data_IF_510593554376
#
_entry.id   IF_510593554376
#
_cell.length_a   1.000
_cell.length_b   1.000
_cell.length_c   1.000
_cell.angle_alpha   90.00
_cell.angle_beta   90.00
_cell.angle_gamma   90.00
#
_symmetry.space_group_name_H-M   'P 1'
#
loop_
_entity.id
_entity.type
_entity.pdbx_description
1 polymer ?
#
# COMPACT_ATOMS: atom_id res chain seq x y z
N UNK A 1 -32.20 9.06 11.76
CA UNK A 1 -30.75 8.29 10.97
C UNK A 1 -30.62 8.91 9.44
N UNK A 2 -29.44 9.57 9.25
CA UNK A 2 -29.50 9.71 7.70
C UNK A 2 -28.59 8.62 7.46
N UNK A 3 -30.14 8.26 5.97
CA UNK A 3 -29.51 6.98 4.92
C UNK A 3 -28.09 7.31 4.70
N UNK A 4 -26.98 6.51 4.93
CA UNK A 4 -25.14 6.31 4.46
C UNK A 4 -25.24 6.27 3.51
N UNK A 5 -25.11 7.52 2.30
CA UNK A 5 -24.66 7.94 0.96
C UNK A 5 -23.87 6.71 0.08
N UNK A 6 -24.06 6.18 -0.62
CA UNK A 6 -22.64 5.47 -1.37
C UNK A 6 -22.83 5.77 -3.07
N UNK A 7 -21.66 6.38 -3.19
CA UNK A 7 -21.62 6.98 -4.61
C UNK A 7 -21.54 6.12 -6.01
N UNK A 8 -22.45 6.18 -6.36
CA UNK A 8 -22.91 5.29 -7.85
C UNK A 8 -21.48 5.79 -8.94
N UNK A 9 -21.45 4.35 -9.78
CA UNK A 9 -20.00 4.64 -11.03
C UNK A 9 -20.51 5.86 -11.71
N UNK A 10 -19.37 7.07 -11.80
CA UNK A 10 -19.48 7.66 -12.93
C UNK A 10 -20.40 9.22 -12.33
N UNK A 11 -21.04 9.00 -10.75
CA UNK A 11 -21.52 10.08 -9.72
C UNK A 11 -21.22 10.20 -8.69
N UNK A 12 -20.58 11.01 -7.92
CA UNK A 12 -20.23 12.10 -6.68
C UNK A 12 -21.41 12.93 -6.11
N UNK A 13 -22.05 12.73 -5.75
CA UNK A 13 -22.72 13.86 -4.98
C UNK A 13 -22.24 14.59 -4.01
N UNK A 14 -22.34 16.10 -4.68
CA UNK A 14 -21.48 17.31 -3.61
C UNK A 14 -22.43 18.07 -2.66
N UNK A 15 -22.44 18.66 -1.45
CA UNK A 15 -23.50 19.06 -0.55
C UNK A 15 -22.18 20.24 -0.04
N UNK A 16 -22.93 21.64 0.44
CA UNK A 16 -22.34 22.54 1.50
C UNK A 16 -21.75 21.87 2.52
N UNK A 17 -21.07 22.04 2.97
CA UNK A 17 -20.54 21.77 4.23
C UNK A 17 -21.46 21.52 5.90
N UNK A 18 -22.37 23.39 5.10
CA UNK A 18 -23.22 23.31 6.70
C UNK A 18 -24.62 22.69 6.41
N UNK A 19 -24.77 22.09 5.57
CA UNK A 19 -25.68 21.05 4.89
C UNK A 19 -25.74 19.90 5.42
N UNK A 20 -24.36 19.30 6.00
CA UNK A 20 -23.78 17.79 6.81
C UNK A 20 -23.60 18.06 8.55
N UNK A 21 -23.97 19.51 9.11
CA UNK A 21 -22.99 20.26 10.14
C UNK A 21 -21.98 20.30 10.02
N UNK A 22 -21.45 20.92 8.99
CA UNK A 22 -19.81 21.18 9.25
C UNK A 22 -19.85 23.17 9.19
N UNK A 23 -18.69 23.53 10.53
CA UNK A 23 -18.26 24.63 9.98
C UNK A 23 -17.69 25.37 8.63
N UNK A 24 -17.89 26.02 7.64
CA UNK A 24 -18.03 26.19 6.27
C UNK A 24 -16.80 27.07 6.61
N UNK A 25 -16.66 27.44 7.52
CA UNK A 25 -15.40 28.45 8.06
C UNK A 25 -13.86 27.81 8.18
N UNK A 26 -14.14 26.93 9.19
CA UNK A 26 -13.31 25.90 9.39
C UNK A 26 -12.51 25.19 8.32
N UNK A 27 -13.64 24.72 7.35
CA UNK A 27 -13.56 24.09 6.01
C UNK A 27 -12.66 24.28 4.91
N UNK A 28 -12.76 25.99 5.09
CA UNK A 28 -12.09 26.78 4.29
C UNK A 28 -10.59 27.31 4.48
N UNK A 29 -10.45 26.61 6.37
CA UNK A 29 -9.31 27.56 6.58
C UNK A 29 -8.50 25.89 7.00
N UNK A 30 -9.21 24.67 6.60
CA UNK A 30 -8.72 23.13 6.19
C UNK A 30 -8.00 23.24 5.26
N UNK A 31 -8.47 23.57 3.81
CA UNK A 31 -8.01 23.64 2.51
C UNK A 31 -7.11 24.90 2.69
N UNK A 32 -7.47 25.95 2.98
CA UNK A 32 -5.75 26.75 2.83
C UNK A 32 -4.87 26.36 3.21
N UNK A 33 -5.07 25.59 4.78
CA UNK A 33 -3.66 25.12 5.55
C UNK A 33 -3.36 23.63 4.74
N UNK A 34 -3.59 23.35 4.24
CA UNK A 34 -3.19 22.53 3.36
C UNK A 34 -2.67 23.16 1.91
N UNK A 35 -3.22 23.94 1.26
CA UNK A 35 -2.76 24.47 0.45
C UNK A 35 -1.28 25.18 0.70
N UNK A 36 -1.71 25.46 1.50
CA UNK A 36 0.02 26.39 2.03
C UNK A 36 1.15 25.70 2.76
N UNK A 37 0.92 24.34 2.81
CA UNK A 37 1.35 23.36 3.60
C UNK A 37 2.16 22.08 2.49
N UNK A 38 2.16 22.39 1.28
CA UNK A 38 2.08 21.58 0.03
C UNK A 38 3.58 21.04 0.31
N UNK A 39 3.93 20.18 0.22
CA UNK A 39 5.32 19.62 -0.18
C UNK A 39 5.80 19.99 -1.13
N UNK A 40 7.54 21.05 -0.68
CA UNK A 40 8.19 20.92 -1.84
C UNK A 40 8.83 20.74 -2.55
N UNK A 41 8.78 19.46 -2.47
CA UNK A 41 9.33 18.34 -3.53
C UNK A 41 9.29 18.53 -4.42
N UNK A 42 10.06 18.10 -5.62
CA UNK A 42 10.25 18.23 -7.13
C UNK A 42 8.92 17.51 -8.10
N UNK A 43 8.24 17.99 -8.87
CA UNK A 43 7.50 17.81 -9.42
C UNK A 43 7.70 16.73 -10.66
N UNK A 44 9.56 16.78 -11.21
CA UNK A 44 9.87 15.72 -11.75
C UNK A 44 10.40 14.46 -10.81
N UNK A 45 9.44 13.84 -10.64
CA UNK A 45 9.26 12.34 -9.85
C UNK A 45 11.07 11.48 -10.34
N UNK A 46 11.40 11.23 -11.34
CA UNK A 46 12.67 10.97 -11.41
C UNK A 46 14.05 11.93 -11.09
N UNK A 47 13.74 13.20 -11.08
CA UNK A 47 14.73 13.92 -9.80
C UNK A 47 14.60 13.47 -8.66
N UNK A 48 13.23 13.09 -7.89
CA UNK A 48 13.18 12.43 -6.65
C UNK A 48 13.83 11.58 -6.31
N UNK A 49 13.26 10.18 -7.24
CA UNK A 49 14.20 9.04 -6.93
C UNK A 49 16.05 9.45 -6.88
N UNK A 50 16.59 9.98 -8.25
CA UNK A 50 17.15 10.11 -8.07
C UNK A 50 18.71 10.93 -6.88
N UNK A 51 17.57 11.87 -6.62
CA UNK A 51 17.85 12.45 -5.31
C UNK A 51 17.78 11.82 -4.48
N UNK A 52 17.08 10.76 -3.62
CA UNK A 52 16.77 10.39 -2.57
C UNK A 52 17.82 9.38 -2.84
N UNK A 53 18.31 8.56 -3.98
CA UNK A 53 19.19 7.81 -3.80
C UNK A 53 20.70 8.38 -3.53
N UNK A 54 21.32 9.69 -4.14
CA UNK A 54 22.74 10.19 -3.79
C UNK A 54 21.93 10.88 -2.00
N UNK A 55 21.33 11.39 -1.94
CA UNK A 55 20.88 11.56 -0.21
C UNK A 55 21.24 10.34 0.69
N UNK A 56 20.21 9.19 0.36
CA UNK A 56 19.99 8.07 1.47
C UNK A 56 20.95 6.97 1.15
N UNK A 57 22.24 7.11 0.62
CA UNK A 57 23.49 6.24 0.29
C UNK A 57 22.80 4.88 -0.08
N UNK A 58 21.64 4.98 -0.74
CA UNK A 58 20.57 3.53 -1.33
C UNK A 58 21.70 3.10 -2.23
N UNK A 59 22.23 1.83 -2.48
CA UNK A 59 22.57 0.88 -3.56
C UNK A 59 21.43 0.55 -4.64
N UNK A 60 21.48 0.15 -5.30
CA UNK A 60 20.54 -0.22 -6.49
C UNK A 60 19.45 0.74 -6.73
N UNK A 61 19.39 1.68 -6.82
CA UNK A 61 19.30 3.14 -7.18
C UNK A 61 18.20 3.12 -8.46
N UNK A 62 18.45 2.26 -9.25
CA UNK A 62 18.24 2.11 -10.60
C UNK A 62 16.19 1.85 -10.37
N UNK A 63 15.52 2.76 -11.23
CA UNK A 63 14.19 2.52 -11.22
C UNK A 63 14.00 1.65 -12.25
N UNK A 64 13.00 0.82 -12.05
CA UNK A 64 12.74 -0.08 -12.43
C UNK A 64 10.95 -0.13 -13.22
N UNK A 65 10.44 0.47 -12.39
CA UNK A 65 9.32 0.66 -12.47
C UNK A 65 8.89 2.20 -13.21
N UNK A 66 7.55 2.19 -13.75
CA UNK A 66 7.17 3.30 -14.63
C UNK A 66 7.14 4.50 -13.53
N UNK A 67 7.71 5.64 -14.07
CA UNK A 67 7.60 6.92 -12.84
C UNK A 67 7.02 7.59 -13.56
N UNK A 68 6.34 8.77 -13.04
CA UNK A 68 5.13 10.21 -13.65
C UNK A 68 5.33 11.62 -13.11
N UNK A 69 5.87 12.39 -13.77
CA UNK A 69 5.52 13.62 -13.22
C UNK A 69 4.79 14.05 -12.08
N UNK A 70 4.45 14.41 -10.56
CA UNK A 70 3.31 14.82 -9.86
C UNK A 70 2.66 16.13 -10.60
N UNK A 71 1.44 16.28 -10.48
CA UNK A 71 0.97 17.64 -11.19
C UNK A 71 0.62 18.65 -9.29
N UNK A 72 0.20 19.77 -9.53
CA UNK A 72 -0.21 20.42 -8.60
C UNK A 72 -0.68 19.53 -7.40
N UNK A 73 -0.98 20.19 -6.04
CA UNK A 73 -1.64 19.32 -5.03
C UNK A 73 -3.33 19.21 -5.42
N UNK A 74 -3.60 18.04 -4.92
CA UNK A 74 -5.18 17.77 -5.16
C UNK A 74 -5.76 17.70 -3.66
N UNK A 75 -6.77 17.89 -3.79
CA UNK A 75 -7.57 16.88 -2.77
C UNK A 75 -9.27 16.78 -2.25
N UNK A 76 -9.46 16.24 -1.21
CA UNK A 76 -10.95 15.60 -1.58
C UNK A 76 -11.23 15.92 0.30
N UNK A 77 -12.38 16.58 0.47
CA UNK A 77 -12.85 16.21 1.92
C UNK A 77 -14.29 15.85 1.88
N UNK A 78 -14.62 14.47 2.29
CA UNK A 78 -15.97 13.99 2.37
C UNK A 78 -16.37 13.84 3.68
N UNK A 79 -17.88 14.01 3.66
CA UNK A 79 -18.50 13.74 4.72
C UNK A 79 -19.71 12.92 4.95
N UNK A 80 -19.88 12.01 5.63
CA UNK A 80 -21.14 10.86 5.04
C UNK A 80 -21.53 10.31 4.29
N UNK A 81 -20.20 10.38 3.19
CA UNK A 81 -20.32 9.67 1.17
C UNK A 81 -20.83 10.61 0.90
N UNK A 82 -20.63 12.22 0.91
CA UNK A 82 -20.56 13.40 -0.28
C UNK A 82 -19.59 13.94 -0.23
N UNK A 83 -19.31 14.71 -0.87
CA UNK A 83 -17.94 15.72 -1.38
C UNK A 83 -18.39 17.18 -0.62
N UNK A 84 -17.64 17.41 0.19
CA UNK A 84 -17.70 18.70 0.67
C UNK A 84 -17.15 19.82 0.68
N UNK A 85 -15.82 19.49 -0.38
CA UNK A 85 -14.75 20.11 -0.42
C UNK A 85 -13.92 19.23 -1.59
N UNK A 86 -13.63 20.08 -2.85
CA UNK A 86 -12.33 19.53 -3.34
C UNK A 86 -11.48 20.99 -4.11
N UNK A 87 -10.24 20.44 -4.47
CA UNK A 87 -9.20 21.28 -4.71
C UNK A 87 -8.00 20.34 -5.67
N UNK A 88 -7.57 21.51 -6.82
CA UNK A 88 -7.04 21.11 -7.92
C UNK A 88 -7.75 19.98 -9.05
N UNK A 89 -6.68 19.16 -9.69
CA UNK A 89 -7.66 18.26 -10.64
C UNK A 89 -7.56 16.62 -9.93
N UNK A 90 -8.73 16.52 -9.66
CA UNK A 90 -9.11 15.61 -9.13
C UNK A 90 -9.24 14.49 -9.61
N UNK A 91 -9.43 14.15 -10.68
CA UNK A 91 -9.73 12.98 -12.04
C UNK A 91 -8.02 13.11 -12.76
N UNK A 92 -7.12 13.81 -12.32
CA UNK A 92 -5.54 13.27 -12.51
C UNK A 92 -5.37 12.34 -12.07
N UNK A 93 -4.45 11.19 -12.93
CA UNK A 93 -3.87 9.91 -11.86
C UNK A 93 -2.54 10.22 -11.84
N UNK A 94 -2.43 10.24 -10.70
CA UNK A 94 -1.24 10.45 -10.16
C UNK A 94 -0.54 9.06 -9.05
N UNK A 95 0.65 9.05 -8.89
CA UNK A 95 1.57 7.85 -7.97
C UNK A 95 1.43 7.74 -6.76
N UNK A 96 0.79 6.96 -6.41
CA UNK A 96 0.84 6.86 -4.95
C UNK A 96 1.32 6.49 -3.76
N UNK A 97 3.07 5.64 -4.95
CA UNK A 97 4.16 5.40 -3.79
C UNK A 97 3.56 4.65 -3.10
N UNK A 98 3.80 4.70 -1.15
CA UNK A 98 3.76 3.47 -0.52
C UNK A 98 2.42 3.88 -0.09
N UNK A 99 1.41 4.48 -0.73
CA UNK A 99 -0.21 3.96 -0.50
C UNK A 99 -0.20 2.90 -0.90
N UNK A 100 0.55 2.46 -2.03
CA UNK A 100 -0.05 1.74 -2.79
C UNK A 100 0.11 -0.01 -2.04
N UNK A 101 0.84 0.10 -0.94
CA UNK A 101 1.21 -1.08 0.53
C UNK A 101 -0.36 -1.59 0.89
N UNK A 102 -1.41 -0.40 1.00
CA UNK A 102 -2.55 -0.21 1.41
C UNK A 102 -3.52 -1.24 0.65
N UNK A 103 -3.42 -0.93 -0.94
CA UNK A 103 -3.94 -1.69 -1.56
C UNK A 103 -3.62 -3.40 -1.46
N UNK A 104 -2.18 -3.77 -1.72
CA UNK A 104 -2.09 -4.86 -1.43
C UNK A 104 -2.16 -5.71 -0.56
N UNK A 105 -1.88 -5.23 0.93
CA UNK A 105 -2.49 -5.25 1.91
C UNK A 105 -4.03 -6.07 2.04
N UNK A 106 -5.08 -4.97 0.82
CA UNK A 106 -6.40 -5.35 0.72
C UNK A 106 -6.46 -6.73 0.10
N UNK A 107 -5.35 -6.70 -1.18
CA UNK A 107 -5.54 -7.66 -1.73
C UNK A 107 -5.04 -9.47 -1.20
N UNK A 108 -4.15 -9.27 0.41
CA UNK A 108 -3.96 -10.60 0.91
C UNK A 108 -5.65 -10.48 2.19
N UNK A 109 -5.92 -9.73 2.38
CA UNK A 109 -6.94 -9.78 3.53
C UNK A 109 -8.14 -10.25 3.04
N UNK A 110 -8.47 -10.09 1.00
CA UNK A 110 -9.71 -10.84 0.38
C UNK A 110 -9.16 -11.76 0.52
N UNK A 111 -7.60 -12.61 0.09
CA UNK A 111 -7.50 -13.98 0.09
C UNK A 111 -7.60 -14.84 1.68
N UNK A 112 -7.64 -13.96 2.64
CA UNK A 112 -7.62 -14.61 4.20
C UNK A 112 -9.48 -14.60 4.56
N UNK A 113 -10.57 -13.75 3.91
CA UNK A 113 -11.95 -13.65 4.27
C UNK A 113 -11.95 -14.72 2.78
N UNK A 114 -11.13 -15.38 2.08
CA UNK A 114 -11.77 -16.57 0.88
C UNK A 114 -11.52 -17.68 1.44
N UNK A 115 -10.36 -18.09 2.57
CA UNK A 115 -9.55 -18.83 3.19
C UNK A 115 -8.74 -19.36 2.45
N UNK A 116 -8.61 -18.88 1.51
CA UNK A 116 -6.92 -18.88 0.85
C UNK A 116 -5.64 -19.24 2.05
N UNK A 117 -5.78 -18.08 2.74
CA UNK A 117 -5.05 -17.83 3.79
C UNK A 117 -5.42 -18.44 5.47
N UNK A 118 -5.23 -19.75 6.07
CA UNK A 118 -6.19 -20.03 7.26
C UNK A 118 -5.92 -19.80 7.73
N UNK A 119 -4.82 -19.04 8.60
CA UNK A 119 -4.04 -18.27 9.76
C UNK A 119 -2.80 -17.55 8.93
N UNK A 120 -2.73 -16.38 9.55
CA UNK A 120 -1.98 -15.21 9.37
C UNK A 120 -0.57 -15.69 10.15
N UNK A 121 -0.59 -16.26 10.66
CA UNK A 121 0.58 -16.81 11.54
C UNK A 121 1.66 -17.98 10.65
N UNK A 122 0.90 -18.86 9.67
CA UNK A 122 1.14 -19.85 8.93
C UNK A 122 2.48 -19.05 8.21
N UNK A 123 3.43 -20.78 8.18
CA UNK A 123 4.60 -20.03 7.68
C UNK A 123 4.56 -19.58 6.09
N UNK A 124 4.56 -18.83 5.39
CA UNK A 124 4.72 -18.41 4.11
C UNK A 124 4.89 -19.71 3.12
N UNK A 125 6.29 -20.00 3.18
CA UNK A 125 6.36 -21.00 2.09
C UNK A 125 5.53 -22.40 1.62
N UNK A 126 5.15 -22.69 2.86
CA UNK A 126 3.78 -23.84 3.10
C UNK A 126 2.67 -23.51 1.76
N UNK A 127 2.52 -22.19 1.03
CA UNK A 127 1.79 -21.85 0.11
C UNK A 127 2.54 -21.40 -1.25
N UNK A 128 3.72 -22.12 -1.36
CA UNK A 128 4.36 -22.02 -2.85
C UNK A 128 4.66 -23.14 -3.37
N UNK A 129 4.28 -23.05 -4.52
CA UNK A 129 4.37 -24.91 -5.12
C UNK A 129 6.35 -25.14 -5.07
N UNK A 130 6.63 -23.93 -5.59
CA UNK A 130 8.70 -23.79 -5.43
C UNK A 130 9.05 -22.97 -4.24
N UNK A 131 9.05 -23.22 -3.03
CA UNK A 131 9.62 -22.43 -2.02
C UNK A 131 10.92 -22.01 -1.79
N UNK A 132 11.92 -23.20 -2.12
CA UNK A 132 13.33 -23.04 -2.60
C UNK A 132 13.56 -21.58 -3.06
N UNK A 133 12.94 -21.31 -4.04
CA UNK A 133 13.58 -20.02 -4.42
C UNK A 133 13.96 -18.80 -3.51
N UNK A 134 13.02 -18.80 -2.65
CA UNK A 134 12.91 -17.37 -1.94
C UNK A 134 13.01 -17.81 -0.42
N UNK A 135 12.57 -19.33 -0.23
CA UNK A 135 12.67 -19.52 1.45
C UNK A 135 13.18 -20.68 1.78
N UNK A 136 14.62 -21.02 0.97
CA UNK A 136 15.25 -22.30 1.30
C UNK A 136 16.22 -21.94 2.15
N UNK A 137 16.08 -21.43 3.42
CA UNK A 137 17.06 -21.87 4.38
C UNK A 137 16.42 -21.38 5.22
N UNK A 138 16.48 -22.00 6.89
CA UNK A 138 15.80 -22.05 7.79
C UNK A 138 15.19 -21.04 8.64
N UNK A 139 15.96 -19.45 8.54
CA UNK A 139 15.42 -18.38 8.64
C UNK A 139 14.23 -18.32 7.69
N UNK A 140 14.41 -18.11 6.51
CA UNK A 140 13.17 -17.40 5.89
C UNK A 140 11.95 -18.12 5.94
N UNK A 141 12.02 -19.90 6.16
CA UNK A 141 11.04 -20.58 6.52
C UNK A 141 10.04 -20.39 7.56
N UNK A 142 10.40 -19.71 8.70
CA UNK A 142 9.82 -19.19 10.13
C UNK A 142 8.78 -18.16 9.74
N UNK A 143 9.20 -17.37 8.20
CA UNK A 143 8.30 -16.25 7.83
C UNK A 143 7.38 -16.74 7.74
N UNK A 144 5.75 -15.69 8.69
CA UNK A 144 4.37 -15.46 8.60
C UNK A 144 4.00 -14.47 7.31
N UNK A 145 2.90 -14.21 7.09
CA UNK A 145 2.02 -13.79 6.27
C UNK A 145 2.06 -12.34 7.42
N UNK A 146 1.66 -12.83 8.93
CA UNK A 146 1.96 -11.33 9.91
C UNK A 146 3.35 -10.52 9.80
N UNK A 147 4.35 -11.55 10.08
CA UNK A 147 5.60 -10.69 9.91
C UNK A 147 5.36 -9.91 8.31
N UNK A 148 5.49 -10.22 7.33
CA UNK A 148 5.58 -9.56 6.20
C UNK A 148 4.36 -8.50 6.04
N UNK A 149 2.95 -8.52 6.47
CA UNK A 149 2.23 -7.49 6.20
C UNK A 149 2.38 -6.51 7.58
N UNK A 150 3.33 -6.67 8.69
CA UNK A 150 3.66 -5.67 9.75
C UNK A 150 5.10 -5.14 9.43
N UNK A 151 5.79 -5.52 8.14
CA UNK A 151 7.72 -5.59 7.94
C UNK A 151 8.23 -5.99 9.18
N UNK A 152 7.77 -6.83 9.98
CA UNK A 152 8.68 -7.64 10.78
C UNK A 152 9.45 -8.75 10.47
N UNK A 153 9.32 -9.21 9.04
CA UNK A 153 9.87 -10.52 8.60
C UNK A 153 11.02 -10.54 8.65
N UNK A 154 12.16 -9.76 8.23
CA UNK A 154 13.94 -10.12 8.23
C UNK A 154 14.04 -11.17 7.25
N UNK A 155 13.48 -11.45 5.88
CA UNK A 155 13.45 -11.99 4.75
C UNK A 155 14.80 -11.65 4.74
N UNK A 156 15.36 -12.49 4.54
CA UNK A 156 16.99 -12.65 3.56
C UNK A 156 17.01 -13.09 1.93
N UNK A 157 17.20 -12.64 0.83
CA UNK A 157 17.21 -12.61 -0.49
C UNK A 157 17.51 -11.59 -1.42
N UNK A 158 17.15 -11.93 -2.67
CA UNK A 158 17.43 -11.02 -3.31
C UNK A 158 16.26 -11.04 -4.76
N UNK A 159 15.77 -10.06 -4.61
CA UNK A 159 14.10 -10.24 -5.46
C UNK A 159 14.35 -9.42 -6.45
N UNK A 160 14.26 -9.36 -7.72
CA UNK A 160 13.78 -8.58 -8.99
C UNK A 160 15.43 -7.67 -9.63
N UNK A 161 16.70 -8.04 -8.85
CA UNK A 161 17.64 -7.71 -8.86
C UNK A 161 17.96 -6.88 -7.23
N UNK A 162 17.51 -6.76 -6.46
CA UNK A 162 17.03 -6.12 -5.54
C UNK A 162 17.51 -6.73 -4.13
N UNK A 163 18.94 -6.77 -4.05
CA UNK A 163 19.18 -7.12 -2.49
C UNK A 163 18.17 -6.77 -1.30
N UNK A 164 17.98 -7.57 -0.43
CA UNK A 164 16.94 -7.21 0.56
C UNK A 164 17.64 -6.37 1.79
N UNK A 165 19.11 -5.94 1.88
CA UNK A 165 19.89 -4.95 2.52
C UNK A 165 19.41 -3.31 1.84
N UNK A 166 19.32 -3.60 0.31
CA UNK A 166 19.70 -2.38 -0.78
C UNK A 166 18.60 -0.86 -0.19
N UNK A 167 17.47 -1.49 0.11
CA UNK A 167 16.32 -0.26 0.54
C UNK A 167 16.33 0.15 2.32
N UNK A 168 17.17 1.01 2.47
CA UNK A 168 17.45 2.30 3.42
C UNK A 168 18.07 0.87 4.18
N UNK A 169 19.78 0.97 3.95
CA UNK A 169 20.55 0.52 4.42
C UNK A 169 20.87 1.39 5.97
N UNK A 170 21.49 0.85 6.55
CA UNK A 170 21.93 1.49 8.24
C UNK A 170 22.97 2.47 7.15
N UNK A 171 22.95 3.82 7.99
CA UNK A 171 24.50 4.66 7.56
C UNK A 171 25.34 4.73 8.32
N UNK A 172 25.72 3.98 8.97
CA UNK A 172 26.68 3.60 10.27
C UNK A 172 27.50 2.23 9.03
N UNK A 173 26.90 1.79 8.37
CA UNK A 173 27.52 0.62 7.84
C UNK A 173 27.88 0.95 6.22
N UNK A 174 28.98 0.13 5.54
CA UNK A 174 29.92 0.56 4.79
C UNK A 174 29.05 -1.00 3.59
N UNK A 175 28.97 -0.36 2.25
CA UNK A 175 27.75 -1.69 1.65
C UNK A 175 28.67 -3.08 1.53
N UNK A 176 29.95 -3.22 1.29
CA UNK A 176 30.52 -4.28 1.36
C UNK A 176 30.45 -5.21 2.87
N UNK A 177 29.91 -4.65 3.38
CA UNK A 177 29.20 -5.28 5.08
C UNK A 177 27.49 -5.82 4.79
N UNK A 178 26.95 -4.90 4.27
CA UNK A 178 25.62 -5.16 3.88
C UNK A 178 24.90 -6.40 4.02
N UNK A 179 26.10 -7.24 2.67
CA UNK A 179 25.83 -8.82 2.52
C UNK A 179 25.33 -9.72 3.52
N UNK A 180 26.47 -9.09 4.72
CA UNK A 180 26.92 -10.25 5.80
C UNK A 180 26.80 -9.24 6.76
N UNK A 181 25.32 -8.84 7.11
CA UNK A 181 24.28 -8.66 7.71
C UNK A 181 23.96 -9.67 9.23
N UNK A 182 23.93 -9.83 9.88
CA UNK A 182 23.03 -9.93 10.63
C UNK A 182 22.27 -10.07 11.41
N UNK A 183 20.53 -10.83 10.81
CA UNK A 183 19.20 -10.92 10.78
C UNK A 183 18.61 -11.19 11.94
N UNK A 184 17.63 -10.93 12.52
CA UNK A 184 17.02 -11.23 13.63
C UNK A 184 16.24 -12.02 13.07
N UNK A 185 15.31 -12.78 14.35
CA UNK A 185 14.85 -13.55 14.08
C UNK A 185 13.43 -12.86 13.57
N UNK A 186 12.74 -13.60 12.73
CA UNK A 186 11.26 -13.09 12.09
C UNK A 186 10.34 -12.98 13.40
N UNK A 187 9.59 -11.33 12.87
CA UNK A 187 8.65 -11.20 14.15
C UNK A 187 9.09 -10.57 15.19
N UNK A 188 10.48 -10.31 15.35
CA UNK A 188 11.44 -9.21 16.67
C UNK A 188 11.86 -8.02 16.49
N UNK A 189 11.79 -7.40 15.03
CA UNK A 189 12.22 -6.35 14.37
C UNK A 189 11.41 -5.35 13.57
N UNK A 190 10.79 -4.73 13.58
CA UNK A 190 10.13 -3.60 12.54
C UNK A 190 11.69 -3.03 11.79
N UNK A 191 11.64 -3.25 10.40
CA UNK A 191 11.98 -2.55 9.27
C UNK A 191 11.22 -2.30 8.12
N UNK A 192 10.65 -0.94 7.68
CA UNK A 192 10.26 -0.58 6.58
C UNK A 192 11.18 -0.55 5.75
N UNK A 193 10.68 -1.81 4.68
CA UNK A 193 11.60 -2.65 3.36
C UNK A 193 10.41 -2.84 2.15
N UNK A 194 11.33 -2.21 1.18
CA UNK A 194 10.26 -2.17 -0.11
C UNK A 194 10.59 -3.58 -0.67
N UNK A 195 11.55 -4.01 -0.68
CA UNK A 195 12.01 -5.56 -1.27
C UNK A 195 11.43 -6.47 -0.51
N UNK A 196 10.75 -6.17 0.76
CA UNK A 196 10.06 -7.69 1.62
C UNK A 196 8.35 -7.46 1.37
N UNK A 197 8.53 -5.98 1.12
CA UNK A 197 6.74 -5.71 0.42
C UNK A 197 6.70 -6.17 -0.98
N UNK A 198 7.33 -6.06 -2.07
CA UNK A 198 7.36 -7.11 -3.46
C UNK A 198 7.28 -8.28 -3.08
N UNK A 199 8.28 -8.91 -2.00
CA UNK A 199 7.83 -9.97 -2.17
C UNK A 199 6.74 -10.50 -1.35
N UNK A 200 5.96 -9.86 -0.61
CA UNK A 200 4.78 -10.08 0.13
C UNK A 200 3.87 -10.01 -1.56
N UNK A 201 4.09 -9.08 -2.67
CA UNK A 201 3.11 -8.79 -3.22
C UNK A 201 3.64 -10.21 -4.30
N UNK A 202 4.55 -10.54 -4.71
CA UNK A 202 5.01 -12.23 -5.50
C UNK A 202 4.15 -13.17 -4.89
N UNK A 203 4.17 -12.92 -3.62
CA UNK A 203 3.45 -14.75 -2.33
C UNK A 203 1.86 -14.29 -3.04
N UNK A 204 1.49 -12.68 -2.20
CA UNK A 204 -0.05 -12.68 -3.06
C UNK A 204 -0.43 -12.91 -4.55
N UNK A 205 0.52 -12.71 -5.90
CA UNK A 205 0.25 -13.28 -6.95
C UNK A 205 0.40 -14.65 -6.96
N UNK A 206 1.26 -15.49 -6.76
CA UNK A 206 1.00 -16.62 -6.62
C UNK A 206 0.20 -17.37 -6.05
N UNK A 207 0.03 -17.03 -4.71
CA UNK A 207 -1.76 -17.57 -3.92
C UNK A 207 -3.04 -17.11 -4.59
N UNK A 208 -3.69 -16.10 -5.45
CA UNK A 208 -4.29 -16.23 -6.16
C UNK A 208 -4.04 -16.76 -7.66
N UNK A 209 -3.05 -16.98 -8.08
CA UNK A 209 -2.93 -17.50 -9.17
C UNK A 209 -3.24 -16.74 -10.58
N UNK A 210 -3.56 -15.04 -10.29
CA UNK A 210 -3.98 -14.33 -11.23
C UNK A 210 -2.99 -13.51 -11.08
N UNK A 211 -3.01 -11.68 -11.72
CA UNK A 211 -2.76 -10.62 -11.98
C UNK A 211 -3.50 -9.89 -10.15
N UNK A 212 -2.72 -9.38 -9.21
CA UNK A 212 -3.49 -8.55 -8.06
C UNK A 212 -4.25 -7.40 -8.71
N UNK A 213 -4.03 -6.74 -10.06
CA UNK A 213 -4.66 -5.44 -10.07
C UNK A 213 -6.36 -6.47 -10.82
N UNK A 214 -6.01 -7.52 -11.35
CA UNK A 214 -7.37 -8.23 -11.89
C UNK A 214 -8.24 -8.20 -10.59
N UNK A 215 -7.58 -9.22 -9.39
CA UNK A 215 -8.33 -9.82 -8.00
C UNK A 215 -8.99 -8.17 -7.51
N UNK A 216 -7.73 -7.07 -7.56
CA UNK A 216 -8.18 -5.75 -7.17
C UNK A 216 -9.30 -4.99 -7.91
N UNK A 217 -10.19 -5.37 -8.75
CA UNK A 217 -10.95 -4.84 -10.04
C UNK A 217 -12.28 -5.33 -9.55
N UNK A 218 -11.86 -6.56 -9.50
CA UNK A 218 -13.46 -7.23 -9.52
C UNK A 218 -13.26 -7.44 -8.05
N UNK A 219 -13.01 -7.56 -6.92
CA UNK A 219 -12.88 -7.69 -6.17
C UNK A 219 -13.43 -6.30 -5.07
N UNK A 220 -13.11 -5.32 -5.42
CA UNK A 220 -12.96 -4.26 -4.54
C UNK A 220 -13.12 -2.79 -5.66
N UNK A 221 -12.50 -2.85 -6.97
CA UNK A 221 -12.67 -0.92 -6.97
C UNK A 221 -13.79 -1.32 -8.02
N UNK A 222 -14.54 -2.30 -8.99
CA UNK A 222 -15.60 -2.31 -9.62
C UNK A 222 -17.07 -2.13 -8.17
N UNK A 223 -17.00 -3.10 -7.29
CA UNK A 223 -17.78 -2.94 -6.34
C UNK A 223 -18.24 -1.39 -5.61
N UNK A 224 -17.13 -1.33 -5.67
CA UNK A 224 -17.02 0.52 -5.39
C UNK A 224 -17.71 1.79 -6.21
N UNK A 225 -17.67 1.32 -7.45
CA UNK A 225 -17.72 2.61 -8.65
C UNK A 225 -16.60 3.36 -8.99
N UNK A 226 -15.79 2.77 -8.46
CA UNK A 226 -13.78 3.52 -9.28
C UNK A 226 -14.16 3.25 -10.79
N UNK A 227 -13.41 4.24 -11.29
CA UNK A 227 -13.52 4.11 -12.88
C UNK A 227 -12.06 3.02 -13.46
N UNK A 228 -12.10 3.37 -14.27
CA UNK A 228 -11.32 2.41 -15.57
C UNK A 228 -9.71 2.78 -15.62
N UNK A 229 -9.32 4.06 -14.67
CA UNK A 229 -8.43 4.86 -15.33
C UNK A 229 -7.31 4.44 -14.40
N UNK A 230 -7.14 3.97 -13.27
CA UNK A 230 -6.55 3.49 -12.43
C UNK A 230 -5.72 2.63 -13.33
N UNK A 231 -3.98 2.68 -12.82
CA UNK A 231 -2.93 1.18 -12.90
C UNK A 231 -2.20 0.88 -11.79
N UNK A 232 -1.79 -0.29 -11.60
CA UNK A 232 -1.16 -0.80 -10.54
C UNK A 232 0.00 -1.63 -11.58
N UNK A 233 1.22 -0.86 -11.74
CA UNK A 233 2.73 -1.23 -12.46
C UNK A 233 3.63 -2.27 -11.60
N UNK A 234 4.09 -3.06 -11.75
CA UNK A 234 5.41 -4.13 -11.21
C UNK A 234 6.45 -3.52 -11.93
N UNK A 235 7.69 -4.01 -12.21
CA UNK A 235 8.80 -3.64 -12.61
C UNK A 235 9.33 -4.17 -13.71
N UNK A 236 9.91 -3.94 -14.98
CA UNK A 236 10.41 -4.25 -15.92
C UNK A 236 10.85 -5.85 -16.08
N UNK A 237 11.17 -6.36 -14.63
CA UNK A 237 12.07 -7.30 -14.48
C UNK A 237 10.96 -8.64 -12.95
N UNK A 238 10.00 -8.06 -13.28
CA UNK A 238 8.73 -8.67 -12.03
C UNK A 238 8.04 -9.55 -12.71
N UNK A 239 8.67 -10.10 -13.86
CA UNK A 239 7.40 -10.80 -14.50
C UNK A 239 7.59 -12.64 -14.09
N UNK A 240 6.48 -13.34 -13.93
CA UNK A 240 6.35 -14.79 -13.65
C UNK A 240 5.89 -15.43 -14.50
N UNK A 241 6.35 -16.84 -14.62
CA UNK A 241 4.96 -17.85 -14.95
C UNK A 241 4.29 -18.65 -14.15
N UNK A 242 3.02 -18.33 -14.39
CA UNK A 242 1.97 -19.01 -13.56
C UNK A 242 0.74 -19.85 -14.69
N UNK A 243 0.56 -21.00 -14.32
CA UNK A 243 -0.08 -21.72 -15.13
C UNK A 243 -0.44 -21.63 -17.19
N UNK A 244 1.21 -21.22 -17.37
CA UNK A 244 1.92 -21.34 -18.80
C UNK A 244 1.40 -20.16 -18.77
N UNK A 245 1.14 -19.13 -18.41
CA UNK A 245 0.85 -17.92 -18.43
C UNK A 245 1.95 -16.98 -17.96
N UNK A 246 2.36 -15.10 -18.97
CA UNK A 246 3.07 -14.50 -18.26
C UNK A 246 2.46 -13.53 -17.32
N UNK A 247 2.50 -13.60 -16.10
CA UNK A 247 2.50 -12.73 -15.45
C UNK A 247 2.53 -11.04 -14.73
N UNK A 248 2.93 -10.20 -14.57
CA UNK A 248 3.96 -9.31 -14.05
C UNK A 248 3.27 -9.28 -12.22
N UNK A 249 3.98 -9.49 -11.69
CA UNK A 249 4.01 -9.02 -10.27
C UNK A 249 4.27 -7.87 -10.21
N UNK A 250 2.95 -7.17 -9.48
CA UNK A 250 3.11 -5.66 -8.93
C UNK A 250 4.70 -5.47 -7.85
N UNK A 251 4.64 -3.93 -8.66
CA UNK A 251 5.73 -3.45 -7.28
C UNK A 251 4.55 -3.00 -6.31
N UNK A 252 4.93 -3.63 -4.83
CA UNK A 252 4.04 -3.15 -3.48
C UNK A 252 3.85 -1.92 -3.12
N UNK A 253 4.68 -1.15 -3.03
CA UNK A 253 5.44 0.08 -2.79
C UNK A 253 5.73 1.17 -3.37
N UNK A 254 6.08 0.80 -4.49
CA UNK A 254 6.57 1.81 -5.80
C UNK A 254 7.80 2.46 -5.30
N UNK A 255 8.62 1.87 -4.48
CA UNK A 255 10.06 2.50 -4.53
C UNK A 255 11.17 2.42 -5.43
N UNK A 256 11.13 1.79 -6.42
CA UNK A 256 11.90 2.09 -7.75
C UNK A 256 11.02 2.24 -8.85
N UNK A 257 9.96 2.76 -8.77
CA UNK A 257 8.96 3.41 -9.57
C UNK A 257 8.06 1.83 -9.76
N UNK A 258 6.66 1.95 -10.35
CA UNK A 258 5.66 1.45 -10.53
C UNK A 258 5.05 1.69 -9.22
N UNK A 259 3.96 0.61 -9.11
CA UNK A 259 2.80 0.59 -7.68
C UNK A 259 1.78 1.10 -8.30
N UNK A 260 0.67 1.64 -7.66
CA UNK A 260 -0.52 2.28 -7.80
C UNK A 260 -0.57 3.79 -8.33
N UNK A 261 -1.40 3.87 -9.38
CA UNK A 261 -1.35 5.56 -10.20
C UNK A 261 -2.87 5.13 -10.06
N UNK A 262 -3.57 6.06 -9.61
CA UNK A 262 -5.08 6.80 -9.09
C UNK A 262 -5.27 7.85 -9.23
N UNK A 263 -6.31 8.34 -9.57
CA UNK A 263 -7.00 9.63 -9.12
C UNK A 263 -7.78 9.62 -8.13
N UNK A 264 -7.69 11.43 -7.29
CA UNK A 264 -8.28 11.11 -5.83
C UNK A 264 -9.80 10.78 -6.10
N UNK A 265 -10.36 11.16 -6.97
CA UNK A 265 -11.99 9.83 -6.61
C UNK A 265 -11.71 8.61 -6.50
N UNK A 266 -11.52 8.04 -7.42
CA UNK A 266 -11.29 6.35 -6.93
C UNK A 266 -10.61 6.02 -5.57
N UNK A 267 -9.21 7.06 -5.20
CA UNK A 267 -8.64 6.52 -4.11
C UNK A 267 -9.43 7.14 -2.85
N UNK A 268 -10.32 8.67 -2.69
CA UNK A 268 -11.52 8.63 -2.21
C UNK A 268 -12.41 7.56 -1.92
N UNK A 269 -13.00 6.23 -2.78
CA UNK A 269 -13.89 5.71 -2.50
C UNK A 269 -12.99 4.39 -1.92
N UNK A 270 -12.19 4.34 -2.30
CA UNK A 270 -10.78 3.35 -1.37
C UNK A 270 -11.21 3.82 0.04
N UNK A 271 -10.71 5.01 0.32
CA UNK A 271 -10.65 5.79 1.80
C UNK A 271 -11.77 5.32 2.51
N UNK A 272 -12.95 5.65 1.91
CA UNK A 272 -14.39 5.68 2.27
C UNK A 272 -14.96 4.19 2.69
N UNK A 273 -14.62 2.93 1.64
CA UNK A 273 -14.37 1.63 1.94
C UNK A 273 -14.23 1.40 3.45
N UNK A 274 -12.99 1.85 3.73
CA UNK A 274 -12.55 1.62 5.06
C UNK A 274 -12.94 2.26 6.01
N UNK A 275 -13.19 3.14 5.84
CA UNK A 275 -14.38 3.95 6.89
C UNK A 275 -15.48 3.17 7.44
N UNK A 276 -16.30 2.45 6.14
CA UNK A 276 -17.28 2.17 6.33
C UNK A 276 -17.28 0.24 6.77
N UNK A 277 -16.10 0.33 6.99
CA UNK A 277 -15.66 -1.25 7.67
C UNK A 277 -15.37 -2.33 7.01
N UNK A 278 -15.15 -1.70 5.02
CA UNK A 278 -15.35 -2.95 4.07
C UNK A 278 -16.97 -3.38 3.52
N UNK A 279 -17.79 -2.50 3.73
CA UNK A 279 -19.11 -2.37 3.47
C UNK A 279 -19.22 -1.32 2.75
N UNK A 280 -19.82 -1.99 1.24
CA UNK A 280 -20.18 -0.65 0.12
C UNK A 280 -21.65 -1.02 -0.62
N UNK A 281 -22.78 -0.47 0.14
CA UNK A 281 -24.31 -0.39 -0.02
C UNK A 281 -24.77 -1.48 0.22
N UNK A 282 -24.50 -2.05 1.62
CA UNK A 282 -24.71 -2.96 2.24
C UNK A 282 -24.15 -4.52 1.45
N UNK A 283 -23.39 -4.35 0.60
CA UNK A 283 -22.53 -5.37 -0.23
C UNK A 283 -21.26 -5.53 0.72
N UNK A 284 -20.66 -6.82 1.42
CA UNK A 284 -19.72 -6.57 2.16
C UNK A 284 -18.65 -7.11 0.89
N UNK A 285 -17.58 -6.38 1.24
CA UNK A 285 -16.53 -5.93 0.11
C UNK A 285 -15.73 -6.65 0.62
N UNK A 286 -14.43 -6.11 1.70
CA UNK A 286 -13.90 -7.13 2.82
C UNK A 286 -13.96 -6.96 3.89
N UNK A 287 -13.73 -8.21 5.08
CA UNK A 287 -14.39 -8.48 6.53
C UNK A 287 -13.80 -7.27 7.44
N UNK A 288 -14.40 -6.64 7.96
CA UNK A 288 -14.45 -5.95 9.26
C UNK A 288 -13.09 -5.93 10.30
N UNK A 289 -13.14 -8.13 10.40
CA UNK A 289 -12.35 -8.61 10.89
C UNK A 289 -10.91 -8.05 10.31
N UNK A 290 -10.82 -8.38 9.07
CA UNK A 290 -9.04 -7.79 8.47
C UNK A 290 -9.37 -6.09 8.55
N UNK A 291 -10.15 -4.91 8.35
CA UNK A 291 -9.94 -3.74 8.77
C UNK A 291 -9.46 -3.67 10.32
N UNK A 292 -9.86 -4.56 11.11
CA UNK A 292 -9.56 -3.98 12.35
C UNK A 292 -7.98 -5.15 12.45
N UNK A 293 -8.09 -5.81 11.96
CA UNK A 293 -6.50 -6.59 12.62
C UNK A 293 -5.48 -5.12 11.77
N UNK A 294 -5.81 -5.20 10.29
CA UNK A 294 -5.14 -4.25 9.69
C UNK A 294 -4.82 -2.57 10.43
N UNK A 295 -5.72 -2.12 10.90
CA UNK A 295 -5.80 -0.85 11.88
C UNK A 295 -4.98 -1.27 13.28
N UNK A 296 -4.95 -2.17 13.65
CA UNK A 296 -4.07 -2.76 15.07
C UNK A 296 -2.96 -2.93 14.85
N UNK A 297 -1.73 -1.56 15.74
CA UNK A 297 -0.44 -2.09 15.65
C UNK A 297 -0.08 -2.84 16.15
N UNK A 298 1.32 -3.28 16.41
CA UNK A 298 2.12 -4.78 17.03
C UNK A 298 2.74 -4.04 18.33
N UNK A 299 2.95 -4.94 19.15
CA UNK A 299 3.87 -5.03 19.84
C UNK A 299 5.36 -4.20 19.62
N UNK A 300 5.18 -4.96 18.56
CA UNK A 300 7.10 -4.22 17.63
C UNK A 300 6.86 -2.77 17.50
N UNK A 301 6.00 -2.19 16.93
CA UNK A 301 5.76 -0.77 16.08
C UNK A 301 4.37 -0.65 16.32
N UNK A 302 3.86 0.65 17.61
CA UNK A 302 3.33 1.14 17.78
C UNK A 302 2.47 2.15 16.96
N UNK A 303 2.64 2.36 15.65
CA UNK A 303 2.81 3.38 14.46
C UNK A 303 2.35 3.03 13.71
N UNK A 304 2.30 1.13 13.21
CA UNK A 304 1.96 0.65 11.67
C UNK A 304 1.07 -0.56 12.18
N UNK A 305 0.52 -0.83 11.21
CA UNK A 305 -0.51 -1.54 11.19
C UNK A 305 0.06 -2.89 10.15
N UNK A 306 -0.99 -3.82 9.39
CA UNK A 306 -1.14 -4.25 7.96
C UNK A 306 -0.70 -2.85 6.57
N UNK A 307 0.74 -3.45 6.33
CA UNK A 307 1.26 -2.22 5.15
C UNK A 307 0.51 -0.55 5.42
N UNK A 308 0.42 -0.20 7.01
CA UNK A 308 -0.36 1.06 6.63
C UNK A 308 0.06 1.89 8.18
N UNK A 309 0.55 3.27 8.14
CA UNK A 309 0.85 4.15 9.16
C UNK A 309 -0.70 4.32 10.32
N UNK A 310 -0.36 4.70 11.41
CA UNK A 310 -1.20 5.44 12.24
C UNK A 310 -0.85 6.85 12.26
N UNK A 311 -0.80 7.68 11.66
CA UNK A 311 -0.66 9.47 12.09
C UNK A 311 -0.70 9.78 13.47
N UNK A 312 -1.74 9.13 14.41
CA UNK A 312 -2.09 10.03 15.30
C UNK A 312 -2.03 8.98 16.52
N UNK A 313 -1.14 8.55 16.16
CA UNK A 313 -0.59 7.41 17.50
C UNK A 313 0.41 7.99 18.24
N UNK A 314 0.85 8.03 19.50
CA UNK A 314 1.66 8.26 20.25
C UNK A 314 2.78 7.13 20.63
N UNK A 315 3.69 6.70 21.18
CA UNK A 315 4.57 5.57 21.35
C UNK A 315 3.72 4.13 21.85
N UNK A 316 2.95 4.74 22.50
CA UNK A 316 1.89 3.22 23.06
C UNK A 316 0.98 3.15 21.78
N UNK A 317 1.06 3.24 20.92
CA UNK A 317 0.08 3.38 19.98
C UNK A 317 -1.20 3.74 20.18
N UNK A 318 -1.74 4.44 21.30
CA UNK A 318 -2.95 5.39 21.42
C UNK A 318 -3.06 6.65 20.63
N UNK A 319 -4.50 7.02 20.05
CA UNK A 319 -4.93 8.07 19.66
C UNK A 319 -4.39 9.18 20.92
N UNK A 320 -4.41 10.43 20.01
CA UNK A 320 -3.89 11.32 20.97
C UNK A 320 -5.30 12.64 20.53
#
# INVERSE_FOLDING_TARGET
MTKDYFPEYGNWTRKQPGALNMDEKQVEEAIRFAKTHENKLSINNMQMFTRTASETREPHDEVLGPVKERGEMTGLIIKDGYIVAEWGDINRIDMTFSVTKTYLSTTVGLAYDKGLISDLNDNVYRYLSNPDEHFGNEHNKKITWDHLLRQTSEWQGVLWDKPDWADRPPENMSFDKLDKQEYMTPGTKYKYNDVRVNLLALLATNLWRNPLPKILKENVMDPIGASNTWRWHGYKNSWIVLDGQNIQSVSGGGHWGGGMFINALDHARFGYLFLRNGEWNKNKIISKEWINMASSPSEINKSYGFMNWFLNSNEEGTEK
#
